data_IF_177382189141
#
_entry.id   IF_177382189141
#
_cell.length_a   1.000
_cell.length_b   1.000
_cell.length_c   1.000
_cell.angle_alpha   90.00
_cell.angle_beta   90.00
_cell.angle_gamma   90.00
#
_symmetry.space_group_name_H-M   'P 1'
#
loop_
_entity.id
_entity.type
_entity.pdbx_description
1 polymer ?
#
# COMPACT_ATOMS: atom_id res chain seq x y z
N UNK A 1 33.36 -34.96 -9.68
CA UNK A 1 31.77 -34.26 -9.76
C UNK A 1 31.24 -34.06 -8.86
N UNK A 2 31.20 -32.74 -8.27
CA UNK A 2 30.20 -32.51 -6.81
C UNK A 2 28.35 -32.79 -7.31
N UNK A 3 28.26 -34.00 -6.45
CA UNK A 3 26.91 -34.40 -6.28
C UNK A 3 25.79 -33.57 -5.42
N UNK A 4 26.21 -32.22 -5.05
CA UNK A 4 25.77 -31.59 -4.17
C UNK A 4 25.31 -30.40 -4.67
N UNK A 5 24.33 -29.40 -4.86
CA UNK A 5 23.44 -28.59 -4.83
C UNK A 5 22.82 -27.46 -4.08
N UNK A 6 22.69 -26.44 -4.29
CA UNK A 6 21.96 -25.09 -3.62
C UNK A 6 20.70 -25.19 -3.75
N UNK A 7 19.24 -25.45 -3.26
CA UNK A 7 18.35 -25.26 -3.75
C UNK A 7 17.65 -23.93 -4.09
N UNK A 8 16.64 -23.68 -4.31
CA UNK A 8 16.31 -22.28 -4.29
C UNK A 8 15.32 -22.20 -3.02
N UNK A 9 15.42 -23.38 -2.23
CA UNK A 9 14.38 -23.14 -0.91
C UNK A 9 15.45 -22.82 -0.09
N UNK A 10 16.95 -22.56 0.07
CA UNK A 10 18.23 -22.47 0.58
C UNK A 10 18.74 -23.50 1.16
N UNK A 11 18.36 -25.24 0.58
CA UNK A 11 18.42 -26.08 1.23
C UNK A 11 19.88 -26.79 0.20
N UNK A 12 20.40 -27.26 0.52
CA UNK A 12 21.61 -28.09 0.19
C UNK A 12 21.14 -29.43 -0.27
N UNK A 13 20.79 -29.50 -1.40
CA UNK A 13 20.69 -30.92 -1.90
C UNK A 13 21.86 -32.01 -2.51
N UNK A 14 21.43 -32.99 -2.15
CA UNK A 14 23.00 -34.20 -2.46
C UNK A 14 22.30 -35.35 -3.74
N UNK A 15 22.46 -35.38 -4.77
CA UNK A 15 22.00 -35.72 -6.12
C UNK A 15 22.55 -38.02 -5.78
N UNK A 16 21.41 -38.68 -5.82
CA UNK A 16 21.46 -40.08 -5.95
C UNK A 16 20.95 -40.16 -7.19
N UNK A 17 21.13 -41.93 -7.61
CA UNK A 17 20.95 -42.40 -9.01
C UNK A 17 19.36 -42.47 -9.06
N UNK A 18 17.97 -42.16 -7.95
CA UNK A 18 16.79 -41.97 -7.98
C UNK A 18 16.67 -41.14 -7.46
N UNK A 19 16.73 -40.33 -6.61
CA UNK A 19 16.25 -38.99 -5.77
C UNK A 19 17.48 -38.18 -5.33
N UNK A 20 16.80 -36.85 -5.25
CA UNK A 20 17.65 -35.87 -4.27
C UNK A 20 17.44 -35.60 -2.76
N UNK A 21 18.91 -36.45 -2.16
CA UNK A 21 18.50 -35.95 -0.42
C UNK A 21 18.83 -34.49 -0.09
N UNK A 22 18.20 -34.16 1.20
CA UNK A 22 18.87 -33.11 1.45
C UNK A 22 19.17 -32.79 2.51
N UNK A 23 20.00 -32.10 3.47
CA UNK A 23 19.78 -31.59 4.80
C UNK A 23 18.68 -30.59 5.00
N UNK A 24 17.84 -30.42 6.00
CA UNK A 24 16.76 -29.17 6.16
C UNK A 24 17.17 -28.01 6.68
N UNK A 25 18.06 -28.24 7.09
CA UNK A 25 19.34 -26.80 7.77
C UNK A 25 21.12 -27.11 7.79
N UNK A 26 20.95 -26.42 6.06
CA UNK A 26 22.66 -26.74 5.38
C UNK A 26 23.31 -25.86 6.00
N UNK A 27 22.58 -24.79 7.50
CA UNK A 27 23.85 -23.71 8.13
C UNK A 27 24.30 -24.22 9.16
N UNK A 28 23.63 -25.73 9.78
CA UNK A 28 23.74 -26.38 10.74
C UNK A 28 23.43 -28.11 10.99
N UNK A 29 24.74 -28.26 9.78
CA UNK A 29 24.78 -29.61 9.39
C UNK A 29 24.69 -30.93 10.28
N UNK A 30 24.08 -31.69 10.45
CA UNK A 30 23.70 -32.57 11.86
C UNK A 30 22.85 -33.60 11.39
N UNK A 31 23.00 -35.24 11.18
CA UNK A 31 22.81 -36.39 10.91
C UNK A 31 21.16 -35.80 11.33
N UNK A 32 20.67 -35.42 12.11
CA UNK A 32 19.48 -35.52 12.68
C UNK A 32 18.78 -34.73 11.53
N UNK A 33 19.00 -33.92 10.91
CA UNK A 33 18.63 -33.11 9.86
C UNK A 33 18.48 -33.53 8.43
N UNK A 34 18.85 -34.98 8.47
CA UNK A 34 19.63 -35.51 6.96
C UNK A 34 17.65 -36.18 6.55
N UNK A 35 17.18 -35.29 5.37
CA UNK A 35 16.03 -35.96 4.71
C UNK A 35 16.40 -36.68 3.02
N UNK A 36 16.87 -37.79 3.57
CA UNK A 36 16.93 -39.17 2.72
C UNK A 36 16.24 -39.38 1.70
N UNK A 37 15.24 -38.91 1.06
CA UNK A 37 14.52 -38.51 0.25
C UNK A 37 13.65 -37.47 -0.22
N UNK A 38 14.17 -36.43 -0.47
CA UNK A 38 13.56 -35.29 -0.44
C UNK A 38 12.65 -35.09 -1.46
N UNK A 39 13.56 -35.09 -2.83
CA UNK A 39 12.75 -35.28 -4.09
C UNK A 39 12.69 -36.29 -4.75
N UNK A 40 11.65 -37.08 -5.43
CA UNK A 40 12.57 -38.39 -6.27
C UNK A 40 12.45 -37.64 -7.60
N UNK A 41 13.49 -38.50 -8.39
CA UNK A 41 14.09 -38.34 -9.41
C UNK A 41 13.83 -39.18 -10.29
N UNK A 42 13.10 -39.43 -11.39
CA UNK A 42 12.56 -39.92 -12.66
C UNK A 42 13.85 -39.33 -14.04
N UNK A 43 14.86 -40.25 -14.37
CA UNK A 43 16.00 -40.03 -15.52
C UNK A 43 15.60 -40.99 -15.86
N UNK A 44 15.20 -40.42 -17.56
CA UNK A 44 15.03 -41.13 -18.40
C UNK A 44 16.61 -41.71 -18.51
N UNK A 45 17.37 -42.67 -18.86
CA UNK A 45 18.60 -43.54 -18.60
C UNK A 45 18.96 -42.90 -20.40
N UNK A 46 20.21 -42.36 -20.43
CA UNK A 46 20.89 -42.46 -21.83
C UNK A 46 21.68 -43.44 -21.48
N UNK A 47 21.89 -44.35 -22.45
CA UNK A 47 22.73 -45.49 -22.85
C UNK A 47 23.89 -44.61 -23.23
N UNK A 48 24.86 -44.64 -22.81
CA UNK A 48 26.10 -44.10 -23.00
C UNK A 48 26.79 -45.46 -23.27
N UNK A 49 27.61 -45.73 -24.60
CA UNK A 49 28.39 -46.56 -25.12
C UNK A 49 29.82 -46.24 -24.87
N UNK A 50 30.09 -46.67 -23.57
CA UNK A 50 32.17 -46.60 -22.72
C UNK A 50 32.01 -48.07 -22.80
N UNK A 51 32.79 -48.74 -24.07
CA UNK A 51 33.27 -50.01 -24.64
C UNK A 51 32.31 -51.25 -24.45
N UNK A 52 32.82 -52.75 -23.96
CA UNK A 52 32.33 -53.76 -24.16
C UNK A 52 30.78 -54.13 -23.36
N UNK A 53 30.34 -52.78 -22.54
CA UNK A 53 28.87 -52.89 -21.83
C UNK A 53 28.35 -51.73 -21.57
N UNK A 54 27.65 -51.67 -21.86
CA UNK A 54 26.23 -50.67 -21.73
C UNK A 54 26.41 -49.55 -20.34
N UNK A 55 26.75 -48.56 -20.21
CA UNK A 55 26.88 -47.50 -19.00
C UNK A 55 25.92 -46.82 -18.46
N UNK A 56 24.88 -47.47 -17.48
CA UNK A 56 23.68 -46.00 -17.75
C UNK A 56 24.95 -44.51 -17.03
N UNK A 57 24.47 -43.60 -17.71
CA UNK A 57 24.63 -42.55 -17.05
C UNK A 57 23.14 -41.31 -17.08
N UNK A 58 23.29 -40.45 -15.74
CA UNK A 58 22.49 -39.78 -15.05
C UNK A 58 22.79 -38.51 -14.78
N UNK A 59 22.19 -37.53 -16.10
CA UNK A 59 23.12 -36.47 -16.54
C UNK A 59 21.94 -35.54 -15.51
N UNK A 60 22.44 -34.95 -14.23
CA UNK A 60 21.97 -34.20 -13.29
C UNK A 60 22.59 -32.32 -14.41
N UNK A 61 21.89 -31.41 -14.65
CA UNK A 61 22.28 -30.43 -14.72
C UNK A 61 23.46 -30.05 -13.95
N UNK A 62 25.34 -30.27 -14.20
CA UNK A 62 26.17 -29.76 -13.70
C UNK A 62 26.17 -28.47 -13.78
N UNK A 63 26.40 -28.04 -12.32
CA UNK A 63 26.79 -26.18 -12.15
C UNK A 63 28.37 -25.37 -12.63
N UNK A 64 29.04 -26.60 -13.32
CA UNK A 64 30.47 -26.22 -13.66
C UNK A 64 30.96 -25.95 -15.19
N UNK A 65 30.20 -25.10 -15.62
CA UNK A 65 30.78 -24.33 -17.07
C UNK A 65 30.98 -23.11 -16.76
N UNK A 66 30.89 -22.68 -15.98
CA UNK A 66 31.39 -21.36 -15.39
C UNK A 66 30.65 -20.20 -16.29
N UNK A 67 29.53 -20.68 -16.46
CA UNK A 67 28.30 -19.99 -16.73
C UNK A 67 27.77 -18.91 -15.49
N UNK A 68 27.39 -17.39 -15.75
CA UNK A 68 27.22 -16.49 -15.16
C UNK A 68 25.39 -16.91 -15.04
N UNK A 69 24.93 -17.98 -13.58
CA UNK A 69 23.47 -18.23 -14.29
C UNK A 69 22.97 -16.99 -13.45
N UNK A 70 23.57 -16.25 -12.85
CA UNK A 70 22.96 -14.62 -12.04
C UNK A 70 22.29 -14.71 -13.33
N UNK A 71 23.41 -13.65 -14.02
CA UNK A 71 22.63 -13.09 -15.33
C UNK A 71 21.51 -13.99 -16.08
N UNK A 72 21.27 -15.37 -15.83
CA UNK A 72 20.04 -15.56 -16.61
C UNK A 72 18.72 -15.97 -15.80
N UNK A 73 19.09 -16.27 -14.30
CA UNK A 73 18.01 -16.26 -13.43
C UNK A 73 17.24 -14.58 -13.42
N UNK A 74 18.14 -13.59 -13.21
CA UNK A 74 17.59 -12.12 -13.51
C UNK A 74 17.73 -11.38 -14.32
N UNK A 75 17.40 -12.56 -16.13
CA UNK A 75 17.25 -12.24 -17.80
C UNK A 75 16.11 -11.41 -17.62
N UNK A 76 15.19 -11.99 -16.83
CA UNK A 76 13.86 -11.00 -16.84
C UNK A 76 13.35 -10.96 -15.25
N UNK A 77 12.49 -10.22 -15.07
CA UNK A 77 11.77 -9.67 -13.91
C UNK A 77 11.06 -11.37 -13.41
N UNK A 78 10.14 -11.82 -14.24
CA UNK A 78 9.50 -13.18 -14.43
C UNK A 78 10.10 -14.19 -14.00
N UNK A 79 11.36 -14.46 -14.77
CA UNK A 79 11.98 -15.21 -14.35
C UNK A 79 12.58 -15.38 -13.07
N UNK A 80 13.02 -14.45 -12.67
CA UNK A 80 13.81 -13.96 -11.05
C UNK A 80 12.22 -14.48 -10.36
N UNK A 81 11.30 -13.81 -10.43
CA UNK A 81 10.51 -14.28 -9.12
C UNK A 81 10.16 -15.75 -9.15
N UNK A 82 9.98 -16.38 -10.39
CA UNK A 82 9.95 -17.63 -10.49
C UNK A 82 10.78 -18.68 -10.00
N UNK A 83 12.34 -18.01 -9.78
CA UNK A 83 13.64 -18.98 -9.29
C UNK A 83 13.91 -18.50 -7.73
N UNK A 84 13.08 -17.39 -7.24
CA UNK A 84 13.67 -16.88 -6.25
C UNK A 84 12.73 -17.55 -5.01
N UNK A 85 13.19 -17.75 -3.59
CA UNK A 85 12.49 -18.22 -2.71
C UNK A 85 11.41 -16.93 -2.05
N UNK A 86 10.80 -18.11 -2.00
CA UNK A 86 9.38 -17.08 -0.81
C UNK A 86 8.80 -17.69 0.28
N UNK A 87 8.49 -17.67 1.47
CA UNK A 87 7.68 -18.16 2.00
C UNK A 87 6.50 -18.91 2.11
N UNK A 88 5.74 -17.90 1.11
CA UNK A 88 4.86 -18.92 0.63
C UNK A 88 4.09 -18.16 -0.80
N UNK A 89 3.71 -18.91 -1.64
CA UNK A 89 3.31 -17.72 -2.88
C UNK A 89 2.36 -17.09 -2.94
N UNK A 90 0.85 -18.43 -2.44
CA UNK A 90 -0.04 -17.80 -1.98
C UNK A 90 -0.92 -18.09 -0.38
N UNK A 91 -0.92 -17.16 0.73
CA UNK A 91 -1.19 -17.59 1.89
C UNK A 91 -2.55 -17.04 2.21
N UNK A 92 -3.43 -18.18 2.44
CA UNK A 92 -4.70 -17.80 2.79
C UNK A 92 -4.57 -18.53 4.96
N UNK A 93 -4.79 -17.06 5.55
CA UNK A 93 -4.94 -17.89 7.10
C UNK A 93 -5.62 -18.61 7.42
N UNK A 94 -5.33 -20.02 7.96
CA UNK A 94 -7.12 -20.60 8.70
C UNK A 94 -7.37 -19.97 10.07
N UNK A 95 -6.93 -19.91 10.62
CA UNK A 95 -7.68 -19.44 11.80
C UNK A 95 -7.51 -18.03 12.12
N UNK A 96 -8.11 -17.58 13.05
CA UNK A 96 -7.58 -16.12 14.07
C UNK A 96 -6.37 -16.30 15.01
N UNK A 97 -5.74 -15.25 14.86
CA UNK A 97 -4.50 -15.55 14.87
C UNK A 97 -3.58 -14.05 15.22
N UNK A 98 -2.55 -14.11 16.19
CA UNK A 98 -1.30 -12.85 16.18
C UNK A 98 -0.25 -13.54 15.82
N UNK A 99 0.49 -12.98 14.53
CA UNK A 99 1.48 -13.50 14.46
C UNK A 99 2.33 -11.99 14.65
N UNK A 100 3.65 -12.90 15.34
CA UNK A 100 4.84 -12.54 16.12
C UNK A 100 6.13 -12.70 15.28
N UNK A 101 7.03 -12.53 15.63
CA UNK A 101 8.64 -13.44 15.16
C UNK A 101 8.73 -13.91 15.93
N UNK A 102 9.21 -15.42 15.27
CA UNK A 102 9.46 -16.75 16.13
C UNK A 102 8.90 -18.26 15.03
N UNK A 103 9.46 -18.88 15.72
CA UNK A 103 9.56 -20.62 14.73
C UNK A 103 8.10 -21.05 15.24
N UNK A 104 7.08 -20.73 15.75
CA UNK A 104 6.32 -21.11 16.29
C UNK A 104 4.99 -20.22 15.90
N UNK A 105 5.09 -18.84 16.29
CA UNK A 105 4.57 -17.71 16.69
C UNK A 105 3.69 -17.08 15.30
N UNK A 106 4.37 -18.09 14.22
CA UNK A 106 4.01 -16.88 12.46
C UNK A 106 3.46 -18.26 11.75
N UNK A 107 2.99 -18.14 10.70
CA UNK A 107 2.58 -19.64 9.82
C UNK A 107 3.74 -19.82 8.73
N UNK A 108 4.93 -18.31 8.91
CA UNK A 108 5.87 -18.71 8.33
C UNK A 108 7.61 -18.90 9.16
N UNK A 109 7.48 -19.49 10.41
CA UNK A 109 8.26 -19.64 10.92
C UNK A 109 9.22 -19.14 10.91
N UNK A 110 9.14 -17.68 10.37
CA UNK A 110 10.04 -16.04 10.85
C UNK A 110 10.54 -16.23 11.78
N UNK A 111 11.74 -16.22 12.16
CA UNK A 111 12.22 -15.82 13.65
C UNK A 111 13.04 -14.51 13.91
N UNK A 112 13.20 -14.02 12.36
CA UNK A 112 13.54 -12.54 12.27
C UNK A 112 11.75 -11.31 12.18
N UNK A 113 11.38 -12.43 11.78
CA UNK A 113 9.98 -11.46 11.76
C UNK A 113 9.80 -10.60 10.29
N UNK A 114 10.90 -11.67 9.32
CA UNK A 114 10.65 -10.87 7.82
C UNK A 114 9.86 -12.39 7.30
N UNK A 115 9.11 -11.26 6.40
CA UNK A 115 8.12 -12.66 5.04
C UNK A 115 7.99 -11.81 4.18
N UNK A 116 8.77 -13.15 3.32
CA UNK A 116 8.28 -12.76 1.88
C UNK A 116 7.05 -13.96 1.04
N UNK A 117 6.17 -13.13 0.05
CA UNK A 117 5.12 -13.28 -0.40
C UNK A 117 5.13 -13.44 -1.53
N UNK A 118 4.91 -14.38 -2.41
CA UNK A 118 4.96 -14.60 -3.85
C UNK A 118 3.80 -14.07 -5.04
N UNK A 119 2.59 -14.01 -4.24
CA UNK A 119 1.15 -13.55 -5.18
C UNK A 119 0.39 -12.99 -4.04
N UNK A 120 0.21 -13.86 -2.95
CA UNK A 120 -1.17 -13.09 -2.15
C UNK A 120 -1.26 -13.64 -0.81
N UNK A 121 -1.63 -13.02 -0.07
CA UNK A 121 -1.65 -12.96 1.50
C UNK A 121 -3.08 -12.04 1.73
N UNK A 122 -4.08 -13.82 1.93
CA UNK A 122 -5.50 -13.85 1.93
C UNK A 122 -6.03 -13.93 3.49
N UNK A 123 -6.39 -12.63 4.28
CA UNK A 123 -7.02 -12.88 5.46
C UNK A 123 -9.27 -13.55 5.10
N UNK A 124 -9.60 -14.39 5.32
CA UNK A 124 -10.36 -14.40 4.44
C UNK A 124 -11.53 -14.17 5.58
N UNK A 125 -13.02 -14.52 4.82
CA UNK A 125 -14.38 -14.16 5.74
C UNK A 125 -14.41 -14.72 7.35
N UNK A 126 -14.51 -13.96 7.74
CA UNK A 126 -14.67 -14.27 9.51
C UNK A 126 -13.34 -14.51 10.21
N UNK A 127 -12.74 -14.28 9.26
CA UNK A 127 -11.17 -14.38 10.19
C UNK A 127 -10.37 -12.81 10.74
N UNK A 128 -10.09 -13.44 12.19
CA UNK A 128 -8.98 -11.39 12.41
C UNK A 128 -7.67 -12.22 12.44
N UNK A 129 -6.93 -11.47 12.01
CA UNK A 129 -5.56 -12.13 12.17
C UNK A 129 -4.46 -10.44 12.04
N UNK A 130 -4.09 -10.40 13.23
CA UNK A 130 -3.42 -9.27 13.82
C UNK A 130 -1.74 -9.87 13.75
N UNK A 131 -1.03 -8.74 12.95
CA UNK A 131 0.68 -8.85 12.32
C UNK A 131 1.25 -7.92 13.47
N UNK A 132 2.14 -8.53 14.43
CA UNK A 132 3.01 -6.86 15.21
C UNK A 132 4.62 -7.79 15.04
N UNK A 133 5.01 -6.50 14.74
CA UNK A 133 6.47 -6.42 15.02
C UNK A 133 7.11 -7.39 13.82
N UNK A 134 6.54 -7.38 12.48
CA UNK A 134 6.99 -7.87 11.42
C UNK A 134 7.32 -7.43 9.94
N UNK A 135 7.73 -7.81 8.94
CA UNK A 135 8.16 -6.97 8.11
C UNK A 135 7.68 -8.06 6.76
N UNK A 136 6.48 -7.69 6.36
CA UNK A 136 6.32 -8.43 4.91
C UNK A 136 6.73 -7.94 3.65
N UNK A 137 7.30 -8.38 3.02
CA UNK A 137 7.92 -8.66 1.30
C UNK A 137 7.32 -9.16 0.68
N UNK A 138 6.57 -8.26 -0.53
CA UNK A 138 5.76 -8.58 -1.56
C UNK A 138 6.21 -8.66 -2.66
N UNK A 139 6.55 -9.70 -3.91
CA UNK A 139 6.75 -9.73 -5.42
C UNK A 139 5.83 -8.56 -6.18
N UNK A 140 6.55 -7.94 -6.79
CA UNK A 140 5.71 -6.90 -7.69
C UNK A 140 4.32 -7.34 -8.10
N UNK A 141 4.21 -8.67 -8.67
CA UNK A 141 2.66 -8.75 -9.01
C UNK A 141 1.88 -9.50 -7.63
N UNK A 142 2.36 -9.27 -6.33
CA UNK A 142 1.94 -9.86 -5.25
C UNK A 142 1.00 -8.56 -4.54
N UNK A 143 0.10 -9.12 -4.03
CA UNK A 143 -0.98 -8.03 -3.21
C UNK A 143 -1.62 -8.19 -1.98
N UNK A 144 -2.16 -7.74 -1.34
CA UNK A 144 -3.20 -8.12 0.32
C UNK A 144 -4.34 -8.37 -0.23
N UNK A 145 -4.83 -9.18 0.57
CA UNK A 145 -6.45 -9.37 0.13
C UNK A 145 -7.19 -9.78 1.73
N UNK A 146 -8.03 -8.68 1.93
CA UNK A 146 -8.78 -8.93 3.19
C UNK A 146 -10.20 -9.04 2.65
N UNK A 147 -10.99 -10.64 2.80
CA UNK A 147 -12.47 -11.04 1.91
C UNK A 147 -13.15 -10.48 3.24
N UNK A 148 -14.75 -10.01 2.16
CA UNK A 148 -16.55 -9.45 2.39
C UNK A 148 -16.44 -10.94 3.16
N UNK A 149 -17.48 -10.48 4.13
CA UNK A 149 -18.25 -11.46 4.66
C UNK A 149 -18.92 -12.39 3.79
N UNK A 150 -19.77 -13.07 4.30
CA UNK A 150 -20.77 -14.57 2.90
C UNK A 150 -22.26 -14.93 3.46
N UNK A 151 -22.58 -13.65 4.26
CA UNK A 151 -23.75 -13.86 4.56
C UNK A 151 -23.86 -14.41 5.88
N UNK A 152 -23.36 -15.95 5.79
CA UNK A 152 -23.34 -16.51 7.24
C UNK A 152 -21.82 -16.02 7.99
N UNK A 153 -20.38 -15.36 7.73
CA UNK A 153 -19.69 -14.86 8.08
C UNK A 153 -19.25 -13.52 7.93
N UNK A 154 -19.01 -12.79 9.38
CA UNK A 154 -18.50 -11.49 9.08
C UNK A 154 -17.06 -10.90 8.36
N UNK A 155 -16.97 -9.97 7.52
CA UNK A 155 -16.12 -9.65 7.16
C UNK A 155 -14.19 -10.24 7.66
N UNK A 156 -13.53 -10.38 6.96
CA UNK A 156 -12.03 -10.62 7.38
C UNK A 156 -11.40 -9.49 8.60
N UNK A 157 -10.64 -9.44 8.84
CA UNK A 157 -9.84 -8.79 9.66
C UNK A 157 -8.31 -8.67 9.85
N UNK A 158 -7.75 -8.09 9.28
CA UNK A 158 -6.38 -7.72 9.15
C UNK A 158 -5.87 -6.50 9.95
N UNK A 159 -5.11 -6.44 11.33
CA UNK A 159 -4.83 -5.43 12.17
C UNK A 159 -2.92 -5.62 11.85
N UNK A 160 -2.74 -4.38 11.66
CA UNK A 160 -1.12 -4.49 11.73
C UNK A 160 -0.68 -3.60 13.06
N UNK A 161 -0.19 -3.62 13.58
CA UNK A 161 0.78 -3.08 15.46
C UNK A 161 2.24 -3.36 14.57
N UNK A 162 2.74 -2.12 14.52
CA UNK A 162 4.31 -2.02 14.65
C UNK A 162 4.63 -2.85 13.13
N UNK A 163 3.97 -3.04 12.37
CA UNK A 163 4.27 -3.43 10.59
C UNK A 163 4.42 -3.21 9.52
N UNK A 164 4.94 -3.49 9.10
CA UNK A 164 6.00 -3.12 7.94
C UNK A 164 5.25 -3.56 6.63
N UNK A 165 4.68 -3.54 5.43
CA UNK A 165 4.51 -3.94 4.20
C UNK A 165 4.85 -3.45 3.21
N UNK A 166 6.09 -4.02 2.25
CA UNK A 166 6.98 -3.43 1.69
C UNK A 166 7.33 -4.39 0.17
N UNK A 167 7.62 -3.30 -1.04
CA UNK A 167 8.05 -4.70 -1.98
C UNK A 167 9.59 -5.26 -1.45
N UNK A 168 9.24 -6.90 -2.33
CA UNK A 168 10.05 -7.32 -2.82
C UNK A 168 10.87 -6.93 -3.49
N UNK A 169 12.39 -6.34 -3.52
CA UNK A 169 12.95 -5.48 -4.60
C UNK A 169 14.45 -6.65 -5.00
N UNK A 170 14.75 -7.58 -4.46
CA UNK A 170 15.75 -8.91 -4.95
C UNK A 170 15.46 -9.04 -6.42
N UNK A 171 14.37 -8.95 -6.74
CA UNK A 171 14.40 -9.00 -8.16
C UNK A 171 14.52 -7.66 -9.56
N UNK A 172 14.09 -6.79 -8.54
CA UNK A 172 14.17 -5.58 -9.81
C UNK A 172 14.10 -4.24 -8.20
N UNK A 173 15.49 -3.47 -8.53
CA UNK A 173 15.54 -2.65 -7.19
C UNK A 173 14.27 -1.75 -7.66
N UNK A 174 13.85 -1.38 -8.77
CA UNK A 174 12.86 -0.46 -8.93
C UNK A 174 11.32 -1.10 -9.15
N UNK A 175 11.13 -2.29 -7.85
CA UNK A 175 9.48 -2.52 -8.10
C UNK A 175 8.49 -1.86 -7.50
N UNK A 176 7.51 -2.07 -7.40
CA UNK A 176 6.23 -1.58 -6.77
C UNK A 176 5.67 -2.98 -6.57
N UNK A 177 5.12 -2.95 -5.20
CA UNK A 177 3.87 -4.16 -5.26
C UNK A 177 3.17 -3.57 -5.46
N UNK A 178 1.18 -4.98 -5.74
CA UNK A 178 0.03 -4.49 -5.66
C UNK A 178 -0.60 -3.56 -4.68
N UNK A 179 -0.19 -3.66 -3.33
CA UNK A 179 -0.79 -3.02 -2.42
C UNK A 179 -2.15 -4.36 -1.62
N UNK A 180 -2.54 -3.81 -0.85
CA UNK A 180 -3.76 -3.95 0.25
C UNK A 180 -4.97 -4.14 -0.27
N UNK A 181 -6.20 -4.87 -0.77
CA UNK A 181 -7.70 -4.61 -1.43
C UNK A 181 -8.09 -5.11 0.04
N UNK A 182 -9.42 -4.18 0.58
CA UNK A 182 -10.02 -4.46 1.56
C UNK A 182 -11.54 -4.27 0.79
N UNK A 183 -12.09 -5.97 0.38
CA UNK A 183 -13.17 -6.02 -0.08
C UNK A 183 -14.29 -6.01 0.87
N UNK A 184 -15.35 -5.05 0.06
CA UNK A 184 -17.03 -5.04 0.70
C UNK A 184 -18.30 -5.13 0.16
N UNK A 185 -19.22 -4.83 0.93
CA UNK A 185 -20.19 -5.12 -0.11
C UNK A 185 -21.29 -3.51 -0.13
N UNK A 186 -21.83 -3.02 -1.27
CA UNK A 186 -21.60 -1.58 -2.22
C UNK A 186 -22.44 -0.91 -1.01
N UNK A 187 -23.41 -1.98 -0.72
CA UNK A 187 -24.68 -1.34 -0.04
C UNK A 187 -24.99 -2.11 1.28
N UNK A 188 -24.24 -2.61 2.18
CA UNK A 188 -24.53 -3.39 3.61
C UNK A 188 -23.91 -2.31 4.48
N UNK A 189 -24.45 -2.53 5.44
CA UNK A 189 -23.98 -1.92 7.26
C UNK A 189 -22.64 -2.11 7.61
N UNK A 190 -22.00 -0.93 8.16
CA UNK A 190 -20.51 -1.58 8.40
C UNK A 190 -20.71 -1.33 10.15
N UNK A 191 -21.81 -1.49 10.56
CA UNK A 191 -22.01 -1.74 11.82
C UNK A 191 -23.40 -2.79 12.17
N UNK A 192 -23.21 -3.36 13.60
CA UNK A 192 -22.07 -3.58 14.02
C UNK A 192 -20.99 -4.05 13.94
N UNK A 193 -19.80 -4.05 14.52
CA UNK A 193 -18.44 -4.09 13.92
C UNK A 193 -18.32 -5.93 13.98
N UNK A 194 -18.60 -6.54 15.57
CA UNK A 194 -19.09 -7.84 15.17
C UNK A 194 -19.63 -9.04 14.67
N UNK A 195 -20.41 -8.15 13.40
CA UNK A 195 -21.34 -8.90 12.68
C UNK A 195 -21.22 -8.32 10.69
N UNK A 196 -20.41 -7.32 10.92
CA UNK A 196 -20.34 -6.71 10.05
C UNK A 196 -19.45 -7.21 8.86
N UNK A 197 -20.34 -7.36 7.71
CA UNK A 197 -19.55 -8.22 6.25
C UNK A 197 -18.85 -7.80 6.03
N UNK A 198 -18.50 -6.24 5.87
CA UNK A 198 -17.27 -5.36 5.52
C UNK A 198 -16.05 -5.97 5.90
N UNK A 199 -14.99 -6.19 5.25
CA UNK A 199 -13.66 -6.58 5.49
C UNK A 199 -12.90 -5.08 6.00
N UNK A 200 -11.57 -5.41 7.40
CA UNK A 200 -11.65 -4.21 7.90
C UNK A 200 -9.89 -4.51 7.98
N UNK A 201 -8.69 -3.68 7.39
CA UNK A 201 -7.48 -3.05 7.34
C UNK A 201 -7.38 -2.02 8.33
N UNK A 202 -6.39 -2.43 9.44
CA UNK A 202 -6.51 -1.61 10.54
C UNK A 202 -5.15 -1.73 10.47
N UNK A 203 -4.50 -0.30 10.96
CA UNK A 203 -3.11 -0.11 10.87
C UNK A 203 -2.81 0.61 12.28
N UNK A 204 -2.20 0.38 13.29
CA UNK A 204 -1.81 0.94 14.21
C UNK A 204 0.00 0.67 15.24
N UNK A 205 0.49 2.10 15.28
CA UNK A 205 1.62 2.07 16.84
C UNK A 205 2.72 1.82 15.38
N UNK A 206 2.45 2.63 14.83
CA UNK A 206 4.10 3.17 13.70
C UNK A 206 3.85 2.11 12.46
N UNK A 207 2.76 1.22 12.28
CA UNK A 207 2.79 0.18 10.92
C UNK A 207 2.87 1.30 10.12
N UNK A 208 3.57 0.42 8.74
CA UNK A 208 3.68 1.28 7.08
C UNK A 208 3.25 0.37 6.01
N UNK A 209 2.58 1.04 5.01
CA UNK A 209 2.66 0.82 3.97
C UNK A 209 3.19 1.30 2.60
N UNK A 210 3.89 0.96 2.16
CA UNK A 210 5.11 1.55 1.05
C UNK A 210 5.50 0.89 0.07
N UNK A 211 5.80 1.96 -0.87
CA UNK A 211 6.58 0.93 -2.33
C UNK A 211 5.53 0.38 -3.19
N UNK A 212 4.13 0.58 -2.95
CA UNK A 212 2.85 -0.26 -3.77
C UNK A 212 2.52 0.75 -5.04
N UNK A 213 1.97 0.39 -5.32
CA UNK A 213 1.41 0.91 -6.71
C UNK A 213 0.03 1.31 -5.97
N UNK A 214 -0.83 0.94 -5.09
CA UNK A 214 -1.93 1.50 -4.71
C UNK A 214 -2.16 0.84 -3.35
N UNK A 215 -1.41 1.75 -2.26
CA UNK A 215 -1.06 1.48 -0.67
C UNK A 215 -2.30 0.25 -0.50
N UNK A 216 -3.59 0.99 -0.16
CA UNK A 216 -4.88 0.11 0.49
C UNK A 216 -6.00 0.70 -0.30
N UNK A 217 -6.90 -0.24 -0.79
CA UNK A 217 -8.05 0.35 -0.88
C UNK A 217 -9.40 -0.65 -0.73
N UNK A 218 -10.13 0.37 -0.93
CA UNK A 218 -11.73 -0.16 -0.39
C UNK A 218 -12.25 -1.08 -1.58
N UNK A 219 -11.59 -1.58 -2.50
CA UNK A 219 -12.30 -1.86 -4.11
C UNK A 219 -11.75 -3.23 -3.77
N UNK A 220 -12.09 -4.14 -5.19
CA UNK A 220 -11.28 -5.23 -6.17
C UNK A 220 -10.87 -4.72 -6.83
N UNK A 221 -9.87 -4.55 -7.38
CA UNK A 221 -8.49 -4.62 -8.93
C UNK A 221 -8.17 -5.84 -9.31
N UNK A 222 -8.66 -6.77 -10.03
CA UNK A 222 -8.01 -7.35 -11.15
C UNK A 222 -6.40 -6.81 -11.76
N UNK A 223 -5.70 -7.58 -11.83
CA UNK A 223 -4.22 -7.68 -12.25
C UNK A 223 -3.85 -8.75 -12.99
N UNK A 224 -2.97 -8.05 -13.84
CA UNK A 224 -2.53 -9.49 -14.87
C UNK A 224 -1.36 -10.21 -14.09
N UNK A 225 -1.51 -11.73 -14.28
CA UNK A 225 -0.71 -12.93 -13.89
C UNK A 225 0.70 -12.01 -14.08
N UNK A 226 0.89 -11.99 -15.08
CA UNK A 226 3.04 -11.98 -15.23
C UNK A 226 3.24 -10.51 -15.75
N UNK A 227 4.57 -10.25 -15.65
CA UNK A 227 4.88 -8.99 -16.16
C UNK A 227 4.90 -8.49 -17.62
N UNK A 228 4.53 -7.36 -17.51
CA UNK A 228 4.52 -6.38 -16.83
C UNK A 228 3.17 -6.18 -15.97
N UNK A 229 3.50 -6.25 -14.18
CA UNK A 229 2.39 -6.55 -13.24
C UNK A 229 1.54 -4.82 -13.58
N UNK A 230 0.23 -4.82 -13.62
CA UNK A 230 -0.40 -3.53 -13.56
C UNK A 230 -1.85 -4.23 -13.04
N UNK A 231 -2.66 -3.51 -13.37
CA UNK A 231 -4.27 -3.10 -13.02
C UNK A 231 -5.15 -3.24 -14.17
N UNK A 232 -5.66 -4.60 -13.97
CA UNK A 232 -6.38 -4.49 -15.35
C UNK A 232 -7.58 -3.76 -15.51
N UNK A 233 -8.92 -4.36 -14.70
CA UNK A 233 -10.10 -3.79 -14.31
C UNK A 233 -10.43 -3.66 -12.49
N UNK A 234 -11.36 -2.43 -12.42
CA UNK A 234 -12.46 -2.70 -11.06
C UNK A 234 -13.24 -3.57 -11.24
N UNK A 235 -13.57 -4.05 -9.99
CA UNK A 235 -14.66 -4.69 -9.86
C UNK A 235 -15.72 -3.92 -8.74
N UNK A 236 -16.37 -3.42 -9.10
CA UNK A 236 -17.45 -2.38 -7.91
C UNK A 236 -18.09 -3.04 -7.71
N UNK A 237 -18.53 -4.22 -7.58
CA UNK A 237 -19.30 -5.14 -6.65
C UNK A 237 -18.42 -5.16 -5.19
N UNK A 238 -17.45 -5.21 -4.88
CA UNK A 238 -16.52 -5.48 -4.49
C UNK A 238 -16.09 -4.34 -3.20
N UNK A 239 -16.59 -3.04 -3.35
CA UNK A 239 -16.47 -1.83 -2.35
C UNK A 239 -17.09 -1.96 -1.52
N UNK A 240 -16.91 -1.00 -0.41
CA UNK A 240 -17.70 -0.53 0.93
C UNK A 240 -16.71 -1.03 1.85
N UNK A 241 -15.26 -2.08 1.84
CA UNK A 241 -14.71 -2.55 3.04
C UNK A 241 -13.93 -1.33 3.71
N UNK A 242 -13.49 -1.30 5.03
CA UNK A 242 -13.28 -0.41 5.86
C UNK A 242 -11.57 -0.41 6.00
N UNK A 243 -11.39 0.97 5.88
CA UNK A 243 -9.75 1.15 6.26
C UNK A 243 -9.80 2.13 7.25
N UNK A 244 -8.96 1.95 8.39
CA UNK A 244 -8.21 2.40 9.94
C UNK A 244 -7.36 2.50 10.30
N UNK A 245 -6.62 3.96 9.96
CA UNK A 245 -5.19 3.99 10.62
C UNK A 245 -5.25 4.92 11.66
N UNK A 246 -4.20 4.68 12.70
CA UNK A 246 -4.23 5.42 13.24
C UNK A 246 -2.23 5.39 14.11
N UNK A 247 -2.18 6.49 13.95
CA UNK A 247 -0.41 6.54 13.96
C UNK A 247 0.67 5.49 13.36
N UNK A 248 0.10 6.13 12.30
CA UNK A 248 0.64 5.04 11.19
C UNK A 248 0.66 5.49 9.57
N UNK A 249 1.77 5.15 8.92
CA UNK A 249 2.49 5.64 8.11
C UNK A 249 2.10 4.72 6.65
N UNK A 250 1.98 5.96 5.18
CA UNK A 250 1.77 5.33 3.52
C UNK A 250 2.59 6.10 2.96
N UNK A 251 3.77 5.33 3.05
CA UNK A 251 5.23 5.92 2.49
C UNK A 251 5.68 5.48 0.90
N UNK A 252 5.79 6.69 -0.09
CA UNK A 252 6.27 6.56 -1.88
C UNK A 252 5.58 5.33 -2.21
N UNK A 253 4.02 5.39 -2.12
CA UNK A 253 3.64 4.94 -2.99
C UNK A 253 2.68 5.46 -4.03
N UNK A 254 2.45 4.87 -5.13
CA UNK A 254 2.00 5.67 -6.23
C UNK A 254 0.85 6.20 -5.68
N UNK A 255 -0.29 5.78 -5.05
CA UNK A 255 -0.99 6.13 -4.48
C UNK A 255 -1.64 5.34 -3.33
N UNK A 256 -1.45 6.68 -2.09
CA UNK A 256 -1.84 5.66 -0.84
C UNK A 256 -3.21 5.18 -0.43
N UNK A 257 -4.31 5.67 -0.39
CA UNK A 257 -5.91 5.19 -0.34
C UNK A 257 -6.67 5.28 -1.34
N UNK A 258 -7.60 4.56 -1.21
CA UNK A 258 -8.39 4.92 -2.23
C UNK A 258 -9.94 4.23 -1.59
N UNK A 259 -10.68 5.00 -2.13
CA UNK A 259 -12.57 4.27 -1.86
C UNK A 259 -13.12 4.93 -2.68
N UNK A 260 -14.01 3.99 -3.04
CA UNK A 260 -15.06 3.67 -4.47
C UNK A 260 -16.65 3.60 -3.82
N UNK A 261 -17.11 3.84 -4.55
CA UNK A 261 -18.74 3.95 -4.27
C UNK A 261 -19.10 3.03 -3.02
N UNK A 262 -19.55 3.67 -2.18
CA UNK A 262 -20.38 2.75 -0.99
C UNK A 262 -21.62 3.22 -0.48
N UNK A 263 -22.59 2.92 -0.61
CA UNK A 263 -23.61 3.56 -0.43
C UNK A 263 -24.32 2.90 1.16
N UNK A 264 -24.17 3.22 2.20
CA UNK A 264 -24.03 3.26 3.58
C UNK A 264 -26.22 2.98 3.96
N UNK A 265 -26.17 2.38 4.00
CA UNK A 265 -28.09 2.12 4.68
C UNK A 265 -28.31 3.15 5.75
N UNK A 266 -29.42 3.87 5.02
CA UNK A 266 -29.96 4.78 5.85
C UNK A 266 -29.14 5.94 6.12
N UNK A 267 -27.83 6.09 4.93
CA UNK A 267 -26.90 7.07 5.12
C UNK A 267 -25.87 7.17 6.13
N UNK A 268 -25.52 6.22 6.95
CA UNK A 268 -24.72 6.06 7.85
C UNK A 268 -23.31 6.91 7.36
N UNK A 269 -22.65 7.24 8.24
CA UNK A 269 -21.45 7.80 7.72
C UNK A 269 -20.26 6.69 7.60
N UNK A 270 -19.72 5.95 6.23
CA UNK A 270 -18.48 5.09 6.54
C UNK A 270 -17.52 4.76 7.47
N UNK A 271 -17.38 4.11 8.26
CA UNK A 271 -16.32 3.57 9.33
C UNK A 271 -14.84 4.05 9.37
N UNK A 272 -14.60 4.49 8.04
CA UNK A 272 -13.40 4.74 7.44
C UNK A 272 -12.58 6.19 7.89
N UNK A 273 -11.48 5.81 9.07
CA UNK A 273 -10.77 6.78 9.33
C UNK A 273 -9.69 6.67 9.37
N UNK A 274 -9.23 8.06 9.36
CA UNK A 274 -7.04 8.22 9.50
C UNK A 274 -6.52 9.16 10.84
N UNK A 275 -6.25 8.78 11.78
CA UNK A 275 -5.89 9.72 12.75
C UNK A 275 -4.52 9.70 13.14
N UNK A 276 -3.83 10.70 13.50
CA UNK A 276 -2.07 10.79 13.44
C UNK A 276 -1.59 10.35 12.37
N UNK A 277 -1.65 10.29 11.42
CA UNK A 277 -1.14 9.21 10.17
C UNK A 277 -0.23 10.40 9.06
N UNK A 278 0.60 9.70 8.83
CA UNK A 278 1.10 10.37 7.46
C UNK A 278 1.41 9.71 6.04
N UNK A 279 0.83 10.09 4.73
CA UNK A 279 1.34 10.26 3.40
C UNK A 279 2.26 10.71 3.33
N UNK A 280 3.39 10.26 3.09
CA UNK A 280 4.78 10.96 2.31
C UNK A 280 4.97 10.40 0.40
N UNK A 281 5.54 10.88 0.45
CA UNK A 281 6.39 11.23 -0.80
C UNK A 281 7.91 11.30 -0.27
N UNK A 282 8.91 10.98 -0.34
CA UNK A 282 10.20 11.19 0.19
C UNK A 282 11.62 11.27 -0.72
N UNK A 283 11.11 10.38 -2.08
CA UNK A 283 11.97 10.66 -2.55
C UNK A 283 11.20 10.33 -4.16
N UNK A 284 12.32 10.09 -5.05
CA UNK A 284 11.63 8.97 -6.51
C UNK A 284 10.55 7.47 -5.86
N UNK A 285 9.53 7.42 -6.67
CA UNK A 285 9.03 6.39 -6.03
C UNK A 285 9.68 4.86 -6.64
N UNK A 286 9.92 4.18 -6.28
CA UNK A 286 10.81 2.75 -6.26
C UNK A 286 10.96 3.21 -7.76
N UNK A 287 9.91 2.76 -8.91
CA UNK A 287 9.89 2.87 -9.97
C UNK A 287 10.00 4.61 -10.43
N UNK A 288 10.92 5.29 -11.15
CA UNK A 288 10.97 6.57 -11.16
C UNK A 288 10.19 6.84 -12.38
N UNK A 289 9.85 5.52 -13.52
CA UNK A 289 8.70 5.92 -14.66
C UNK A 289 7.23 6.81 -13.98
N UNK A 290 7.11 5.94 -12.90
CA UNK A 290 5.67 6.92 -12.38
C UNK A 290 6.00 8.32 -11.09
N UNK A 291 5.11 8.47 -11.02
CA UNK A 291 4.80 10.05 -9.77
C UNK A 291 3.98 9.65 -8.89
N UNK A 292 3.63 10.38 -7.80
CA UNK A 292 3.15 10.37 -7.00
C UNK A 292 1.82 11.03 -7.62
N UNK A 293 0.85 10.27 -6.90
CA UNK A 293 -0.80 10.56 -8.11
C UNK A 293 -1.43 11.03 -7.30
N UNK A 294 -1.61 10.54 -6.10
CA UNK A 294 -2.76 11.11 -4.52
C UNK A 294 -2.30 10.22 -3.61
N UNK A 295 -2.43 10.84 -2.39
CA UNK A 295 -2.04 10.37 -1.12
C UNK A 295 -3.16 9.65 -0.64
N UNK A 296 -4.78 10.73 -0.90
CA UNK A 296 -6.26 9.94 -0.86
C UNK A 296 -6.87 9.87 -2.24
N UNK A 297 -7.29 9.43 -2.74
CA UNK A 297 -8.93 9.28 -3.69
C UNK A 297 -9.92 8.90 -3.37
N UNK A 298 -10.93 9.19 -2.97
CA UNK A 298 -12.48 9.28 -2.85
C UNK A 298 -13.47 9.22 -4.02
N UNK A 299 -14.48 8.47 -4.39
CA UNK A 299 -15.36 8.73 -5.35
C UNK A 299 -16.52 8.02 -4.88
N UNK A 300 -17.71 8.81 -4.65
CA UNK A 300 -18.94 8.69 -3.99
C UNK A 300 -19.28 7.75 -2.59
N UNK A 301 -18.36 8.10 -1.80
CA UNK A 301 -18.31 7.94 0.33
C UNK A 301 -18.53 8.95 0.72
N UNK A 302 -18.94 9.16 2.08
CA UNK A 302 -19.90 9.75 2.82
C UNK A 302 -19.27 9.32 4.00
N UNK A 303 -18.40 10.07 5.09
CA UNK A 303 -18.56 10.29 6.36
C UNK A 303 -17.04 9.58 6.53
N UNK A 304 -15.86 9.61 5.54
CA UNK A 304 -14.78 8.89 5.71
C UNK A 304 -13.82 10.66 6.92
N UNK A 305 -13.46 9.88 7.84
CA UNK A 305 -12.68 11.21 8.48
C UNK A 305 -11.19 11.35 9.07
N UNK A 306 -10.65 12.33 8.75
CA UNK A 306 -9.01 12.69 9.01
C UNK A 306 -8.81 13.54 9.90
N UNK A 307 -8.53 13.50 10.53
CA UNK A 307 -7.76 14.39 12.43
C UNK A 307 -6.01 13.86 12.08
N UNK A 308 -5.79 15.48 11.94
CA UNK A 308 -4.13 15.39 12.82
C UNK A 308 -3.27 14.51 11.55
N UNK A 309 -3.51 14.51 10.17
CA UNK A 309 -2.51 13.34 9.45
C UNK A 309 -1.85 14.53 8.75
N UNK A 310 -0.62 14.11 8.46
CA UNK A 310 0.47 14.79 7.54
C UNK A 310 0.28 14.03 5.81
N UNK A 311 0.39 14.89 4.88
CA UNK A 311 0.21 14.86 3.58
C UNK A 311 1.36 15.72 2.95
N UNK A 312 2.04 15.09 2.39
CA UNK A 312 3.44 15.69 2.10
C UNK A 312 3.97 15.32 1.52
N UNK A 313 4.53 15.68 0.42
CA UNK A 313 5.89 15.66 -0.68
C UNK A 313 7.29 16.14 0.05
N UNK A 314 7.89 15.52 0.95
CA UNK A 314 9.32 15.89 1.28
C UNK A 314 10.21 16.14 0.39
N UNK A 315 10.14 15.78 -0.87
CA UNK A 315 11.06 15.76 -2.07
C UNK A 315 10.51 16.79 -3.34
N UNK A 316 9.74 17.59 -3.07
CA UNK A 316 9.48 18.32 -4.05
C UNK A 316 9.90 19.01 -5.43
N UNK A 317 11.39 19.12 -4.90
CA UNK A 317 12.52 19.26 -6.08
C UNK A 317 12.35 18.22 -6.88
N UNK A 318 11.97 17.25 -6.53
CA UNK A 318 12.33 15.98 -7.87
C UNK A 318 11.30 15.29 -8.71
N UNK A 319 10.29 16.64 -8.56
CA UNK A 319 9.13 16.71 -9.32
C UNK A 319 8.47 17.66 -9.87
N UNK A 320 8.09 17.98 -11.31
CA UNK A 320 7.47 19.11 -11.63
C UNK A 320 6.44 19.06 -10.91
N UNK A 321 5.69 20.61 -10.56
CA UNK A 321 4.69 21.31 -10.07
C UNK A 321 3.39 20.12 -10.18
N UNK A 322 3.23 19.24 -11.46
CA UNK A 322 2.21 18.46 -11.46
C UNK A 322 2.09 16.94 -11.17
N UNK A 323 3.41 17.28 -10.79
CA UNK A 323 3.96 15.58 -10.48
C UNK A 323 4.11 15.50 -9.13
N UNK A 324 3.45 16.47 -8.20
CA UNK A 324 4.02 16.33 -6.86
C UNK A 324 3.02 15.29 -5.79
N UNK A 325 2.17 14.89 -6.51
CA UNK A 325 0.85 14.22 -6.28
C UNK A 325 0.30 15.08 -5.52
N UNK A 326 -1.46 14.75 -5.15
CA UNK A 326 -2.28 15.64 -4.71
C UNK A 326 -2.58 14.97 -3.06
N UNK A 327 -3.04 15.65 -2.01
CA UNK A 327 -3.31 15.64 -0.62
C UNK A 327 -4.84 14.13 -0.41
N UNK A 328 -5.48 15.28 -1.03
CA UNK A 328 -6.76 14.76 -1.03
C UNK A 328 -7.72 14.97 -2.46
N UNK A 329 -8.21 14.17 -3.37
CA UNK A 329 -8.74 14.17 -4.67
C UNK A 329 -10.40 13.52 -4.79
N UNK A 330 -11.34 14.16 -4.35
CA UNK A 330 -12.73 13.55 -4.02
C UNK A 330 -13.23 14.13 -5.03
N UNK A 331 -14.32 13.23 -5.66
CA UNK A 331 -15.72 13.02 -6.49
C UNK A 331 -16.58 12.51 -6.02
N UNK A 332 -17.99 13.51 -5.80
CA UNK A 332 -18.82 12.81 -5.95
C UNK A 332 -19.01 12.45 -4.15
N UNK A 333 -18.18 13.13 -3.25
CA UNK A 333 -17.92 12.17 -1.27
C UNK A 333 -18.03 13.67 -0.61
N UNK A 334 -18.45 13.05 0.19
CA UNK A 334 -18.71 13.50 2.01
C UNK A 334 -17.70 13.32 2.99
N UNK A 335 -16.80 14.48 3.57
CA UNK A 335 -15.72 13.40 4.26
C UNK A 335 -15.64 14.55 5.27
N UNK A 336 -14.61 14.79 6.42
CA UNK A 336 -14.13 15.45 7.26
C UNK A 336 -12.72 15.51 7.11
N UNK A 337 -11.74 16.83 7.52
CA UNK A 337 -10.56 17.11 7.27
C UNK A 337 -10.47 17.87 8.58
N UNK A 338 -10.28 17.80 9.81
CA UNK A 338 -10.27 18.13 11.25
C UNK A 338 -9.44 18.10 11.96
N UNK A 339 -8.95 19.09 12.46
CA UNK A 339 -7.55 19.08 13.57
C UNK A 339 -8.24 17.98 14.34
N UNK A 340 -7.07 17.33 15.06
CA UNK A 340 -7.44 16.47 16.28
C UNK A 340 -7.39 16.71 17.65
N UNK A 341 -8.22 16.84 18.38
CA UNK A 341 -8.39 17.33 19.64
C UNK A 341 -7.34 16.69 20.62
N UNK A 342 -5.94 17.52 21.20
CA UNK A 342 -4.88 16.92 21.88
C UNK A 342 -5.28 16.84 23.41
N UNK A 343 -6.78 17.38 23.47
CA UNK A 343 -6.96 17.70 25.24
C UNK A 343 -8.19 16.66 25.61
N UNK A 344 -8.13 16.28 27.17
CA UNK A 344 -9.10 15.87 27.50
C UNK A 344 -10.51 15.97 27.93
N UNK A 345 -10.12 18.38 28.05
CA UNK A 345 -11.40 18.76 28.09
C UNK A 345 -12.20 19.41 27.08
N UNK A 346 -13.38 20.11 27.41
CA UNK A 346 -14.05 20.43 26.35
C UNK A 346 -14.65 21.75 26.58
N UNK A 347 -14.92 22.90 25.64
CA UNK A 347 -14.08 23.23 24.88
C UNK A 347 -12.91 22.50 24.50
N UNK A 348 -12.15 22.02 23.25
CA UNK A 348 -11.18 21.60 23.21
C UNK A 348 -10.26 22.70 23.09
N UNK A 349 -9.03 22.68 23.72
CA UNK A 349 -7.86 23.92 24.28
C UNK A 349 -6.58 23.79 22.77
N UNK A 350 -6.01 22.49 22.55
CA UNK A 350 -5.38 22.05 21.92
C UNK A 350 -5.24 21.16 21.03
N UNK A 351 -4.99 21.69 19.46
CA UNK A 351 -5.78 20.85 18.64
C UNK A 351 -3.90 20.59 17.85
N UNK A 352 -4.04 19.78 17.00
CA UNK A 352 -2.80 19.14 16.34
C UNK A 352 -4.02 18.50 15.03
N UNK A 353 -3.41 19.79 13.93
CA UNK A 353 -4.31 20.20 12.57
C UNK A 353 -3.77 19.16 11.65
N UNK A 354 -4.57 18.84 10.61
CA UNK A 354 -4.10 18.32 9.32
C UNK A 354 -3.05 19.38 8.65
N UNK A 355 -1.81 19.04 8.27
CA UNK A 355 -1.08 19.70 7.23
C UNK A 355 -1.21 19.07 5.74
N UNK A 356 -1.54 19.88 4.97
CA UNK A 356 -1.44 19.46 3.16
C UNK A 356 0.04 20.24 3.10
N UNK A 357 1.43 19.88 2.44
CA UNK A 357 2.39 20.50 1.99
C UNK A 357 3.47 20.18 0.60
N UNK A 358 3.68 21.34 0.72
CA UNK A 358 4.51 20.70 -1.02
C UNK A 358 3.36 20.27 -2.52
N UNK A 359 2.40 19.98 -1.85
CA UNK A 359 1.88 18.85 -3.09
C UNK A 359 1.04 19.92 -4.11
N UNK A 360 0.95 19.32 -5.34
CA UNK A 360 -0.22 20.15 -6.42
C UNK A 360 -1.18 20.75 -6.08
N UNK A 361 -1.76 19.90 -5.84
CA UNK A 361 -3.18 20.01 -5.02
C UNK A 361 -3.19 19.47 -3.30
N UNK A 362 -3.52 21.17 -2.19
CA UNK A 362 -3.80 20.25 -0.99
C UNK A 362 -5.49 19.90 -0.90
N UNK A 363 -6.25 20.16 -1.25
CA UNK A 363 -7.46 19.20 -1.37
C UNK A 363 -8.19 19.89 -2.66
N UNK A 364 -8.59 18.56 -3.99
CA UNK A 364 -9.38 19.36 -4.71
C UNK A 364 -11.02 18.30 -4.68
N UNK A 365 -11.59 19.00 -4.65
CA UNK A 365 -12.90 18.49 -4.47
C UNK A 365 -14.27 18.85 -5.92
N UNK A 366 -14.83 18.17 -6.41
CA UNK A 366 -15.75 18.00 -7.24
C UNK A 366 -16.71 17.52 -6.90
N UNK A 367 -18.08 17.83 -6.86
CA UNK A 367 -19.01 17.25 -6.65
C UNK A 367 -20.37 17.87 -6.62
N UNK A 368 -21.51 17.16 -6.42
CA UNK A 368 -22.62 17.75 -6.96
C UNK A 368 -23.23 18.69 -5.46
N UNK A 369 -24.25 19.10 -5.04
CA UNK A 369 -24.89 19.82 -3.81
C UNK A 369 -24.87 18.97 -2.76
N UNK A 370 -24.99 17.73 -2.61
CA UNK A 370 -25.55 16.93 -1.65
C UNK A 370 -24.40 16.13 -1.24
N UNK A 371 -22.96 16.57 -1.28
CA UNK A 371 -21.65 16.01 -1.16
C UNK A 371 -20.91 16.89 -0.91
N UNK A 372 -20.06 17.04 0.07
CA UNK A 372 -19.69 18.35 0.62
C UNK A 372 -18.31 17.93 1.47
N UNK A 373 -17.36 18.80 1.59
CA UNK A 373 -15.98 18.87 2.59
C UNK A 373 -16.57 19.92 3.08
N UNK A 374 -15.57 19.14 4.56
CA UNK A 374 -15.87 19.78 5.81
C UNK A 374 -14.55 20.10 6.56
N UNK A 375 -13.25 21.24 6.23
CA UNK A 375 -12.23 21.40 6.54
C UNK A 375 -11.91 22.48 7.98
N UNK A 376 -11.96 22.01 9.38
CA UNK A 376 -11.68 22.98 10.26
C UNK A 376 -10.42 22.71 10.91
N UNK A 377 -9.86 23.76 10.97
CA UNK A 377 -7.97 24.16 11.74
C UNK A 377 -7.29 23.20 11.10
N UNK A 378 -6.83 23.47 9.60
CA UNK A 378 -5.89 22.57 9.17
C UNK A 378 -4.81 23.66 8.45
N UNK A 379 -3.77 23.22 8.11
CA UNK A 379 -2.53 23.69 7.24
C UNK A 379 -2.18 23.81 5.82
N UNK A 380 -1.95 24.39 4.98
CA UNK A 380 -2.03 24.45 3.54
C UNK A 380 -0.69 25.40 3.41
N UNK A 381 0.53 24.09 3.27
CA UNK A 381 1.68 25.31 3.23
C UNK A 381 2.61 24.41 1.73
N UNK A 382 2.76 25.95 1.22
CA UNK A 382 3.35 25.58 -0.07
C UNK A 382 3.21 24.63 -1.31
N UNK A 383 1.56 24.39 -0.96
CA UNK A 383 0.75 23.83 -2.05
C UNK A 383 0.80 24.69 -3.12
N UNK A 384 0.78 24.32 -4.52
CA UNK A 384 0.48 25.00 -5.61
C UNK A 384 -0.63 25.50 -5.99
N UNK A 385 -1.55 24.37 -5.34
CA UNK A 385 -3.14 25.05 -5.46
C UNK A 385 -3.46 24.40 -3.87
N UNK A 386 -3.65 25.63 -2.73
CA UNK A 386 -4.21 24.98 -1.82
C UNK A 386 -5.36 24.09 -1.43
N UNK A 387 -6.90 24.40 -1.42
CA UNK A 387 -7.88 24.07 -2.01
C UNK A 387 -8.85 24.22 -3.08
N UNK A 388 -9.00 23.42 -4.22
CA UNK A 388 -10.23 23.82 -4.98
C UNK A 388 -11.86 22.87 -5.05
N UNK A 389 -12.13 23.61 -4.67
CA UNK A 389 -13.87 23.24 -4.96
C UNK A 389 -14.82 23.38 -6.01
N UNK A 390 -15.10 22.45 -6.33
CA UNK A 390 -15.54 22.93 -7.72
C UNK A 390 -17.20 21.98 -7.81
N UNK A 391 -18.31 22.55 -7.87
CA UNK A 391 -19.76 22.41 -7.55
C UNK A 391 -20.21 22.07 -5.93
N UNK A 392 -19.23 21.48 -5.07
CA UNK A 392 -20.12 21.30 -3.87
C UNK A 392 -20.82 21.98 -3.47
N UNK A 393 -22.47 22.03 -3.00
CA UNK A 393 -22.97 22.98 -1.84
C UNK A 393 -22.41 23.23 -0.11
N UNK A 394 -23.00 23.63 0.61
CA UNK A 394 -22.62 23.63 2.07
C UNK A 394 -21.43 23.33 2.19
N UNK A 395 -19.98 23.88 1.34
CA UNK A 395 -19.34 23.56 1.97
C UNK A 395 -18.07 24.25 2.85
N UNK A 396 -17.50 23.70 4.11
CA UNK A 396 -17.09 24.69 5.03
C UNK A 396 -15.81 24.30 5.35
N UNK A 397 -15.12 25.95 5.17
CA UNK A 397 -13.31 25.79 5.47
C UNK A 397 -13.66 26.59 6.23
N UNK A 398 -13.21 26.16 7.63
CA UNK A 398 -12.83 27.53 8.94
C UNK A 398 -11.65 27.23 9.62
N UNK A 399 -11.57 28.55 10.11
CA UNK A 399 -10.08 28.40 10.98
C UNK A 399 -8.59 27.85 10.75
N UNK A 400 -8.59 28.11 9.10
CA UNK A 400 -7.62 26.87 8.43
C UNK A 400 -5.78 27.97 8.09
N UNK A 401 -4.99 27.92 8.01
CA UNK A 401 -4.17 28.50 7.62
C UNK A 401 -3.71 28.29 6.45
N UNK A 402 -3.69 29.03 5.17
CA UNK A 402 -2.79 28.84 4.30
C UNK A 402 -1.84 29.31 3.91
N UNK A 403 -0.51 28.86 3.88
CA UNK A 403 0.59 29.72 3.33
C UNK A 403 0.83 29.58 2.23
N UNK A 404 0.37 30.44 1.24
CA UNK A 404 -0.10 29.97 -0.38
C UNK A 404 1.61 30.76 -0.97
N UNK A 405 1.37 29.51 -2.30
CA UNK A 405 2.48 29.58 -3.09
C UNK A 405 2.99 31.01 -3.18
N UNK A 406 4.44 31.04 -3.19
CA UNK A 406 5.05 32.65 -3.77
C UNK A 406 4.66 33.08 -4.83
N UNK A 407 3.91 34.69 -4.97
CA UNK A 407 3.71 35.15 -5.96
C UNK A 407 5.19 36.21 -6.61
N UNK A 408 4.88 36.03 -7.61
CA UNK A 408 5.81 36.74 -8.96
C UNK A 408 5.29 38.39 -8.36
N UNK A 409 6.39 39.20 -8.58
CA UNK A 409 5.30 40.61 -9.46
C UNK A 409 4.82 40.22 -10.87
N UNK A 410 3.97 41.22 -10.67
CA UNK A 410 2.33 40.60 -12.43
C UNK A 410 3.08 39.55 -13.41
N UNK A 411 2.86 38.64 -13.45
CA UNK A 411 3.54 37.71 -14.41
C UNK A 411 1.97 36.91 -14.35
N UNK A 412 1.54 37.46 -15.75
CA UNK A 412 0.36 36.19 -16.16
C UNK A 412 0.38 34.73 -16.25
N UNK A 413 1.71 34.35 -16.47
CA UNK A 413 1.83 32.99 -16.69
C UNK A 413 1.74 31.67 -16.15
N UNK A 414 1.69 32.05 -14.92
CA UNK A 414 0.90 30.66 -13.83
C UNK A 414 -0.11 31.56 -12.46
N UNK A 415 -0.97 30.80 -12.37
CA UNK A 415 -2.27 31.73 -11.27
C UNK A 415 -2.35 30.33 -10.31
N UNK A 416 -2.10 30.49 -9.28
CA UNK A 416 -2.19 29.84 -7.96
C UNK A 416 -3.27 30.04 -7.30
N UNK A 417 -2.90 29.67 -5.87
CA UNK A 417 -4.14 30.37 -4.99
C UNK A 417 -4.30 29.74 -3.80
N UNK A 418 -4.54 30.06 -2.38
CA UNK A 418 -5.15 29.45 -1.50
C UNK A 418 -6.17 28.42 -1.00
N UNK A 419 -7.42 29.19 -1.91
CA UNK A 419 -8.49 28.95 -2.26
C UNK A 419 -9.07 28.78 -3.06
N UNK A 420 -9.73 27.89 -3.64
CA UNK A 420 -10.79 28.23 -5.24
C UNK A 420 -11.85 27.90 -4.92
N UNK A 421 -13.44 28.71 -5.10
CA UNK A 421 -14.69 27.96 -5.12
C UNK A 421 -15.08 28.26 -6.34
N UNK A 422 -15.57 27.03 -7.08
CA UNK A 422 -16.48 27.41 -8.93
C UNK A 422 -17.95 26.74 -8.45
N UNK A 423 -18.20 27.32 -9.21
CA UNK A 423 -19.91 27.24 -8.73
C UNK A 423 -20.40 26.26 -7.33
N UNK A 424 -20.07 26.88 -6.21
CA UNK A 424 -20.33 26.33 -5.43
C UNK A 424 -21.39 27.73 -4.51
N UNK A 425 -22.71 26.75 -3.66
CA UNK A 425 -23.74 27.86 -3.09
C UNK A 425 -23.75 27.26 -1.61
N UNK A 426 -24.21 28.51 -0.64
CA UNK A 426 -24.04 28.42 0.55
C UNK A 426 -22.79 27.81 1.78
N UNK A 427 -21.88 28.33 0.86
CA UNK A 427 -20.53 27.48 1.33
C UNK A 427 -20.32 28.23 2.81
N UNK A 428 -19.26 28.59 3.63
CA UNK A 428 -18.96 28.97 4.70
C UNK A 428 -17.35 28.74 4.82
N UNK A 429 -16.69 30.35 4.62
CA UNK A 429 -15.55 30.46 4.98
C UNK A 429 -15.14 31.56 5.87
N UNK A 430 -14.63 30.89 7.16
CA UNK A 430 -14.84 32.24 8.02
C UNK A 430 -13.47 31.50 8.49
N UNK A 431 -12.76 32.58 9.37
CA UNK A 431 -11.33 33.02 9.85
C UNK A 431 -10.44 32.38 9.65
N UNK A 432 -10.26 31.94 7.76
CA UNK A 432 -9.17 31.45 8.07
C UNK A 432 -8.21 32.72 7.29
N UNK A 433 -6.93 32.17 7.99
CA UNK A 433 -5.58 32.97 7.41
C UNK A 433 -5.19 32.51 6.15
N UNK A 434 -4.83 33.68 5.11
CA UNK A 434 -4.06 33.69 3.91
C UNK A 434 -2.88 34.68 3.88
N UNK A 435 -1.23 34.05 3.85
CA UNK A 435 -0.24 34.70 4.20
C UNK A 435 0.54 33.76 2.93
N UNK A 436 1.70 34.96 2.06
CA UNK A 436 2.46 34.18 1.44
C UNK A 436 3.72 33.32 1.74
N UNK A 437 3.56 32.61 1.45
CA UNK A 437 4.39 31.16 1.64
C UNK A 437 6.27 32.04 1.79
N UNK A 438 6.82 31.95 3.40
CA UNK A 438 7.90 32.78 3.26
C UNK A 438 9.10 32.19 3.40
N UNK A 439 9.69 31.77 1.85
CA UNK A 439 11.09 31.41 1.52
C UNK A 439 11.37 31.60 0.50
N UNK A 440 12.44 32.73 1.10
CA UNK A 440 13.21 33.57 -0.08
C UNK A 440 13.97 32.56 -1.17
N UNK A 441 13.86 31.82 -1.34
CA UNK A 441 14.60 30.58 -2.01
C UNK A 441 13.64 29.60 -2.83
N UNK A 442 12.20 29.72 -2.96
CA UNK A 442 11.30 28.74 -3.39
C UNK A 442 10.64 29.87 -4.92
N UNK A 443 10.73 29.38 -5.41
CA UNK A 443 9.98 29.95 -7.00
C UNK A 443 8.92 30.37 -6.73
N UNK A 444 8.77 31.24 -7.76
CA UNK A 444 7.76 32.51 -7.71
C UNK A 444 7.02 32.25 -9.99
N UNK A 445 6.25 31.72 -9.54
CA UNK A 445 6.25 31.21 -11.02
C UNK A 445 5.12 32.12 -12.01
N UNK A 446 4.66 32.67 -10.74
CA UNK A 446 3.07 33.66 -11.12
C UNK A 446 3.43 34.35 -10.39
N UNK A 447 1.06 34.87 -10.44
CA UNK A 447 0.18 35.04 -9.17
C UNK A 447 -0.34 34.76 -8.58
N UNK A 448 -0.21 34.35 -7.47
CA UNK A 448 -1.18 34.24 -6.42
C UNK A 448 -2.08 34.88 -5.91
N UNK A 449 -2.87 33.97 -5.59
CA UNK A 449 -4.29 34.53 -4.95
C UNK A 449 -4.55 33.79 -3.28
N UNK A 450 -5.60 34.67 -2.22
CA UNK A 450 -5.66 33.74 -1.67
C UNK A 450 -6.75 33.30 -1.51
N UNK A 451 -8.11 33.54 -2.03
CA UNK A 451 -9.26 32.80 -2.28
C UNK A 451 -9.74 33.17 -3.89
#
# INVERSE_FOLDING_TARGET
>A
FTQIELGKDGKIYFATNNRLATLSNPNTPNPANWVNSAVPVSYYQTLDYAGPSPVSSYTLPDQIDGMDYTSHFFANIQCCITNTFFNAQTFTAPANATWTPGTTTNPFASTSGIVLIEKELIIPAGKTVTIQNMTFKFAPGAKVVVERGTGALAGGKLILNNTTFTVDDRCNPNAMWLGVQVYGHVNQNQTPYSTSQQAWFIMNNGSVVEHALKGAVAVKINSQPNYPFNFTSYDFNYTGGIIQATNSYFKNNRQDVEFRRYIAPNNVNNQSRFTNCEFTTNGLLNNPVYYPVYHVFMHDVVGIGFYGNDFKNLTPNLYNYSQRGWGIYSVDAHYFVNARCLSMTFPCNSFDPNVFQDLYFGIRALAGPLRTVKADRNKFINNFFGAYLGGPDFATFTRNDFEVFRSATPNPVTQTYGMYLNACHGYKVEENTFTEYNDPNASAPGNTYGV
#
